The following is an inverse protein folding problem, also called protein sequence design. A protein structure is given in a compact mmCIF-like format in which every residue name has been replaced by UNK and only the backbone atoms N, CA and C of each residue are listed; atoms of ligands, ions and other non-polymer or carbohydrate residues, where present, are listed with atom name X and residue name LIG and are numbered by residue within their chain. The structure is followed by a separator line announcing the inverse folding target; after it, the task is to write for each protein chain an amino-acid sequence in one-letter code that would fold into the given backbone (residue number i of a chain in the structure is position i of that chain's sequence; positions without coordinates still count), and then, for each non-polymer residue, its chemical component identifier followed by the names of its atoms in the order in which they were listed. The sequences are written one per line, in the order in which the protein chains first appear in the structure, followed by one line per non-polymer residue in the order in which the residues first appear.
data_IF_820120121785
#
_entry.id   IF_820120121785
#
_cell.length_a   1.000
_cell.length_b   1.000
_cell.length_c   1.000
_cell.angle_alpha   90.00
_cell.angle_beta   90.00
_cell.angle_gamma   90.00
#
_symmetry.space_group_name_H-M   'P 1'
#
loop_
_entity.id
_entity.type
_entity.pdbx_description
1 polymer ?
#
# COMPACT_ATOMS: atom_id res chain seq x y z
N UNK A 1 -5.60 7.81 13.76
CA UNK A 1 -5.01 7.44 12.44
C UNK A 1 -3.84 6.77 12.97
N UNK A 2 -3.45 5.91 12.13
CA UNK A 2 -2.32 4.85 12.18
C UNK A 2 -1.17 5.12 11.18
N UNK A 3 -0.17 5.03 11.20
CA UNK A 3 0.57 4.44 10.15
C UNK A 3 2.19 3.80 10.22
N UNK A 4 2.59 3.34 9.28
CA UNK A 4 3.68 2.31 9.64
C UNK A 4 4.74 2.24 8.42
N UNK A 5 5.96 2.55 8.03
CA UNK A 5 6.82 2.56 6.93
C UNK A 5 7.13 1.08 6.88
N UNK A 6 7.28 0.50 5.70
CA UNK A 6 8.09 -0.58 4.99
C UNK A 6 8.46 -0.54 3.49
N UNK A 7 9.66 -1.66 3.20
CA UNK A 7 9.94 -1.48 2.24
C UNK A 7 9.59 -2.51 1.06
N UNK A 8 9.36 -1.96 0.10
CA UNK A 8 8.93 -2.54 -1.43
C UNK A 8 10.06 -3.88 -1.39
N UNK A 9 9.83 -4.85 -1.28
CA UNK A 9 10.24 -6.16 -1.77
C UNK A 9 10.04 -7.02 -2.58
N UNK A 10 8.86 -6.83 -3.41
CA UNK A 10 8.85 -7.60 -4.77
C UNK A 10 9.64 -6.95 -5.72
N UNK A 11 10.67 -7.62 -7.00
CA UNK A 11 11.35 -7.47 -7.52
C UNK A 11 10.44 -6.42 -8.91
N UNK A 12 9.04 -6.42 -9.22
CA UNK A 12 8.58 -5.74 -10.04
C UNK A 12 8.05 -4.27 -9.81
N UNK A 13 7.78 -4.62 -7.90
CA UNK A 13 7.46 -3.26 -7.45
C UNK A 13 6.07 -3.03 -7.96
N UNK A 14 5.42 -1.56 -7.46
CA UNK A 14 4.36 -1.35 -7.82
C UNK A 14 3.55 -1.48 -8.71
N UNK A 15 3.97 -2.49 -9.73
CA UNK A 15 3.32 -2.80 -11.20
C UNK A 15 1.73 -3.13 -11.57
N UNK A 16 0.94 -3.40 -12.13
CA UNK A 16 -0.10 -3.58 -12.37
C UNK A 16 -0.62 -4.79 -11.49
N UNK A 17 0.05 -5.71 -11.45
CA UNK A 17 -0.52 -7.59 -10.70
C UNK A 17 -0.22 -6.72 -9.17
N UNK A 18 1.27 -6.42 -8.53
CA UNK A 18 1.31 -6.23 -7.19
C UNK A 18 0.24 -5.47 -6.69
N UNK A 19 0.27 -3.81 -7.77
CA UNK A 19 -0.65 -2.65 -7.12
C UNK A 19 -2.12 -3.08 -7.39
N UNK A 20 -2.40 -4.03 -7.84
CA UNK A 20 -3.74 -4.49 -7.80
C UNK A 20 -4.71 -5.55 -6.56
N UNK A 21 -3.65 -6.22 -5.94
CA UNK A 21 -3.08 -6.97 -4.59
C UNK A 21 -3.37 -6.28 -3.74
N UNK A 22 -2.59 -4.92 -3.80
CA UNK A 22 -2.56 -4.27 -2.69
C UNK A 22 -4.09 -3.42 -2.90
N UNK A 23 -4.65 -3.08 -3.64
CA UNK A 23 -5.69 -2.37 -3.63
C UNK A 23 -7.33 -3.36 -3.18
N UNK A 24 -6.75 -5.03 -3.59
CA UNK A 24 -8.08 -5.67 -3.18
C UNK A 24 -7.40 -5.82 -1.89
N UNK A 25 -6.49 -5.72 -1.34
CA UNK A 25 -6.31 -5.97 0.17
C UNK A 25 -6.86 -5.00 0.79
N UNK A 26 -6.72 -3.31 0.70
CA UNK A 26 -7.55 -1.70 1.18
C UNK A 26 -8.39 -2.16 1.23
N UNK A 27 -9.20 -2.42 0.37
CA UNK A 27 -10.64 -2.19 -0.25
C UNK A 27 -11.25 -3.32 1.10
N UNK A 28 -10.94 -3.68 1.48
CA UNK A 28 -11.76 -5.14 2.45
C UNK A 28 -12.17 -4.22 3.43
N UNK A 29 -11.19 -3.15 3.57
CA UNK A 29 -11.42 -2.17 5.00
C UNK A 29 -12.22 -0.79 4.83
N UNK A 30 -12.88 -0.50 5.96
CA UNK A 30 -13.85 0.79 5.69
C UNK A 30 -13.09 1.91 5.94
N UNK A 31 -11.73 2.20 6.58
CA UNK A 31 -11.06 3.03 6.68
C UNK A 31 -10.43 3.52 5.36
N UNK A 32 -9.69 4.82 5.52
CA UNK A 32 -8.90 5.23 4.60
C UNK A 32 -7.59 4.63 4.34
N UNK A 33 -7.02 4.08 3.44
CA UNK A 33 -5.67 3.70 3.55
C UNK A 33 -4.53 4.55 2.07
N UNK A 34 -3.51 4.84 2.48
CA UNK A 34 -3.46 5.58 1.49
C UNK A 34 -1.93 5.51 2.39
N UNK A 35 -0.29 5.86 0.96
CA UNK A 35 0.79 5.45 1.24
C UNK A 35 1.67 7.11 0.48
N UNK A 36 2.51 7.26 1.51
CA UNK A 36 3.72 8.51 1.21
C UNK A 36 4.82 7.77 0.39
N UNK A 37 5.15 8.64 -0.63
CA UNK A 37 6.80 8.32 -1.18
C UNK A 37 7.16 9.44 -1.67
N UNK A 38 8.37 9.94 -0.83
CA UNK A 38 9.20 11.32 -1.00
C UNK A 38 7.91 12.52 -0.69
N UNK A 39 7.89 13.58 -1.75
CA UNK A 39 6.21 14.30 -1.08
C UNK A 39 5.49 13.83 -1.86
N UNK A 40 5.33 13.27 -2.33
CA UNK A 40 3.77 12.81 -3.17
C UNK A 40 2.89 11.44 -1.87
N UNK A 41 1.78 11.61 -2.65
CA UNK A 41 0.91 10.63 -1.56
C UNK A 41 0.35 9.74 -2.86
N UNK A 42 -0.42 8.58 -2.74
CA UNK A 42 -1.38 7.72 -3.09
C UNK A 42 -2.55 7.40 -2.09
N UNK A 43 -3.55 6.80 -2.43
CA UNK A 43 -4.78 6.33 -2.07
C UNK A 43 -4.59 4.74 -2.52
N UNK A 44 -4.51 4.06 -1.97
CA UNK A 44 -3.85 2.11 -1.60
C UNK A 44 -5.79 1.79 -2.18
N UNK A 45 -6.14 2.50 -2.02
CA UNK A 45 -8.06 1.88 -2.78
C UNK A 45 -7.77 2.00 -4.45
N UNK A 46 -7.11 2.83 -4.92
CA UNK A 46 -7.08 3.31 -6.63
C UNK A 46 -5.76 2.23 -7.08
N UNK A 47 -6.63 1.46 -7.95
CA UNK A 47 -5.08 0.61 -8.62
C UNK A 47 -4.94 1.75 -9.24
N UNK A 48 -5.71 3.04 -10.18
CA UNK A 48 -4.55 3.96 -11.20
C UNK A 48 -4.04 4.07 -9.91
N UNK A 49 -4.25 4.94 -9.25
CA UNK A 49 -2.97 6.41 -8.23
C UNK A 49 -1.93 5.26 -7.49
N UNK A 50 -2.46 3.96 -7.45
CA UNK A 50 -1.16 2.78 -6.70
C UNK A 50 -0.17 2.80 -8.06
N UNK A 51 -0.60 2.83 -9.06
CA UNK A 51 0.36 2.10 -10.21
C UNK A 51 0.92 2.99 -10.96
N UNK A 52 0.21 4.91 -10.86
CA UNK A 52 0.91 5.71 -11.31
C UNK A 52 1.89 6.39 -10.49
N UNK A 53 1.96 5.89 -8.77
CA UNK A 53 3.28 6.07 -8.19
C UNK A 53 4.48 5.77 -8.90
N UNK A 54 4.50 4.56 -9.44
CA UNK A 54 5.87 4.43 -10.05
C UNK A 54 6.87 3.73 -9.00
N UNK A 55 6.73 3.41 -8.35
CA UNK A 55 7.22 2.51 -6.83
C UNK A 55 8.25 1.30 -7.48
N UNK A 56 9.28 1.34 -7.17
CA UNK A 56 9.96 0.58 -7.53
C UNK A 56 10.16 -0.63 -6.22
N UNK A 57 10.88 -1.70 -6.60
CA UNK A 57 11.64 -2.60 -5.28
C UNK A 57 12.52 -1.78 -5.18
N UNK A 58 12.58 -1.81 -3.44
CA UNK A 58 13.55 -0.73 -2.52
C UNK A 58 13.04 0.11 -1.99
N UNK A 59 11.43 0.35 -2.44
CA UNK A 59 11.26 1.92 -2.48
C UNK A 59 10.73 2.05 -0.83
N UNK A 60 11.33 2.80 0.23
CA UNK A 60 10.43 2.73 1.46
C UNK A 60 9.26 3.96 1.19
N UNK A 61 8.06 3.30 1.64
CA UNK A 61 6.79 3.75 2.04
C UNK A 61 6.11 3.84 3.22
N UNK A 62 5.47 4.86 3.77
CA UNK A 62 4.93 4.95 4.78
C UNK A 62 3.39 4.88 4.83
N UNK A 63 2.79 3.95 4.81
CA UNK A 63 1.27 3.68 4.90
C UNK A 63 0.77 4.44 6.25
N UNK A 64 -0.75 4.85 5.56
CA UNK A 64 -1.41 5.62 6.52
C UNK A 64 -3.04 4.59 6.45
N UNK A 65 -3.74 4.99 7.97
CA UNK A 65 -4.88 4.26 7.65
C UNK A 65 -5.74 5.57 8.53
N UNK A 66 -6.84 5.56 8.11
CA UNK A 66 -7.94 6.39 9.12
C UNK A 66 -9.13 5.83 9.11
N UNK A 67 -10.12 5.78 10.49
CA UNK A 67 -10.91 5.49 10.29
C UNK A 67 -11.26 3.86 11.50
N UNK A 68 -12.50 3.26 11.40
CA UNK A 68 -13.40 2.52 12.62
C UNK A 68 -12.18 1.59 12.79
N UNK A 69 -11.73 0.86 11.38
CA UNK A 69 -11.13 -0.16 11.85
C UNK A 69 -9.51 0.20 10.90
N UNK A 70 -9.09 1.19 11.81
CA UNK A 70 -7.17 1.83 10.70
C UNK A 70 -6.28 1.10 11.41
N UNK A 71 -6.36 0.43 12.38
CA UNK A 71 -5.26 -0.34 12.72
C UNK A 71 -5.37 -2.15 12.15
N UNK A 72 -6.38 -2.61 11.75
CA UNK A 72 -6.90 -4.08 11.12
C UNK A 72 -6.36 -3.58 9.38
N UNK A 73 -6.78 -2.31 9.13
CA UNK A 73 -6.56 -2.20 7.85
C UNK A 73 -4.65 -1.84 7.21
N UNK A 74 -4.39 -0.85 8.19
CA UNK A 74 -2.81 -0.78 8.44
C UNK A 74 -2.09 -2.02 8.18
N UNK A 75 -2.11 -2.85 9.01
CA UNK A 75 -1.85 -4.67 9.52
C UNK A 75 -1.84 -5.07 8.06
N UNK A 76 -3.14 -5.18 7.78
CA UNK A 76 -3.28 -5.83 6.53
C UNK A 76 -2.55 -5.18 5.40
N UNK A 77 -2.88 -4.52 4.72
CA UNK A 77 -1.64 -3.81 3.55
C UNK A 77 -0.60 -3.78 4.01
N UNK A 78 -0.14 -3.86 4.53
CA UNK A 78 1.59 -3.68 5.06
C UNK A 78 2.39 -4.94 5.57
N UNK A 79 1.28 -6.14 5.87
CA UNK A 79 1.78 -7.47 5.79
C UNK A 79 1.72 -7.77 4.16
N UNK A 80 0.73 -7.65 3.09
CA UNK A 80 1.25 -7.91 1.96
C UNK A 80 2.12 -7.11 1.55
N UNK A 81 2.22 -5.93 1.74
CA UNK A 81 3.82 -5.85 1.22
C UNK A 81 4.90 -6.76 1.70
N UNK A 82 5.11 -6.47 2.83
CA UNK A 82 6.44 -7.14 3.69
C UNK A 82 6.07 -8.93 2.87
N UNK A 83 5.25 -9.43 2.53
CA UNK A 83 4.74 -10.80 1.91
C UNK A 83 5.06 -10.29 0.54
N UNK A 84 5.53 -9.62 -0.03
CA UNK A 84 5.72 -9.58 -1.66
C UNK A 84 4.93 -9.10 -2.64
N UNK A 85 3.58 -8.74 -2.35
CA UNK A 85 2.22 -9.22 -2.95
C UNK A 85 2.47 -9.72 -4.06
N UNK A 86 2.47 -11.47 -3.59
CA UNK A 86 2.27 -12.22 -4.32
C UNK A 86 3.35 -12.48 -5.49
N UNK A 87 4.64 -12.18 -5.46
CA UNK A 87 5.87 -11.82 -5.94
C UNK A 87 6.87 -13.00 -5.69
#
# INVERSE_FOLDING_TARGET
MVSKKVVVKNPTGLHLRPAGILCNEAVKYKSKVYFRYGDNEANAKSVLSVQGACIKCGTELAFTSEGDDEAEALEAVVSAVENGLGE
#
